data_IF_734755706921
#
_entry.id   IF_734755706921
#
_cell.length_a   1.000
_cell.length_b   1.000
_cell.length_c   1.000
_cell.angle_alpha   90.00
_cell.angle_beta   90.00
_cell.angle_gamma   90.00
#
_symmetry.space_group_name_H-M   'P 1'
#
loop_
_entity.id
_entity.type
_entity.pdbx_description
1 polymer ?
#
# COMPACT_ATOMS: atom_id res chain seq x y z
N UNK A 1 -5.84 -10.55 -22.85
CA UNK A 1 -5.39 -9.08 -21.96
C UNK A 1 -4.63 -10.46 -21.22
N UNK A 2 -3.29 -9.80 -20.94
CA UNK A 2 -2.31 -10.15 -19.82
C UNK A 2 -2.61 -9.74 -18.44
N UNK A 3 -3.26 -10.40 -17.40
CA UNK A 3 -3.66 -9.63 -16.29
C UNK A 3 -2.25 -10.31 -15.09
N UNK A 4 -1.38 -9.12 -14.60
CA UNK A 4 -0.72 -9.71 -13.49
C UNK A 4 -0.87 -9.26 -12.51
N UNK A 5 -1.39 -9.84 -11.02
CA UNK A 5 -1.24 -9.34 -9.55
C UNK A 5 0.16 -9.84 -8.95
N UNK A 6 0.43 -9.29 -8.52
CA UNK A 6 1.59 -9.84 -7.97
C UNK A 6 1.18 -9.35 -5.80
N UNK A 7 1.70 -10.32 -5.46
CA UNK A 7 1.36 -10.97 -3.87
C UNK A 7 2.84 -10.39 -2.93
N UNK A 8 2.47 -9.28 -2.43
CA UNK A 8 3.99 -9.15 -2.11
C UNK A 8 4.05 -9.96 -0.63
N UNK A 9 5.19 -10.69 -0.03
CA UNK A 9 5.54 -11.82 0.80
C UNK A 9 6.90 -11.24 1.23
N UNK A 10 7.44 -11.19 2.57
CA UNK A 10 8.67 -11.44 3.13
C UNK A 10 8.83 -12.74 3.56
N UNK A 11 8.10 -13.65 3.47
CA UNK A 11 8.36 -14.90 3.77
C UNK A 11 7.53 -16.30 3.25
N UNK A 12 7.77 -17.49 3.07
CA UNK A 12 7.12 -18.50 2.33
C UNK A 12 5.62 -18.39 3.15
N UNK A 13 4.92 -18.69 2.56
CA UNK A 13 3.29 -18.45 2.75
C UNK A 13 2.29 -18.95 1.89
N UNK A 14 1.26 -18.82 2.42
CA UNK A 14 -0.01 -20.02 1.41
C UNK A 14 -0.14 -18.82 0.54
N UNK A 15 -0.23 -19.39 -1.05
CA UNK A 15 -0.47 -18.65 -1.83
C UNK A 15 -1.69 -19.09 -3.04
N UNK A 16 -2.25 -18.10 -3.60
CA UNK A 16 -2.83 -18.71 -4.29
C UNK A 16 -2.70 -19.92 -5.81
N UNK A 17 -3.61 -20.48 -6.04
CA UNK A 17 -3.39 -21.45 -7.15
C UNK A 17 -3.40 -20.95 -8.70
N UNK A 18 -4.45 -20.09 -8.64
CA UNK A 18 -4.87 -19.05 -9.97
C UNK A 18 -3.65 -17.94 -10.57
N UNK A 19 -3.16 -18.85 -12.19
CA UNK A 19 -1.86 -18.21 -12.50
C UNK A 19 -1.93 -16.59 -12.64
N UNK A 20 -3.04 -15.92 -12.19
CA UNK A 20 -3.42 -14.74 -12.73
C UNK A 20 -2.24 -13.40 -11.02
N UNK A 21 -2.52 -14.42 -10.17
CA UNK A 21 -1.71 -14.30 -9.03
C UNK A 21 -0.54 -14.91 -8.52
N UNK A 22 0.67 -13.87 -8.94
CA UNK A 22 2.79 -14.25 -8.61
C UNK A 22 2.84 -13.97 -7.26
N UNK A 23 3.14 -15.01 -6.37
CA UNK A 23 4.31 -14.20 -5.30
C UNK A 23 5.21 -13.48 -5.68
N UNK A 24 5.51 -12.45 -5.28
CA UNK A 24 6.69 -11.75 -5.46
C UNK A 24 7.12 -11.44 -3.39
N UNK A 25 8.59 -11.95 -3.89
CA UNK A 25 9.74 -11.93 -1.97
C UNK A 25 10.36 -10.86 -2.37
N UNK A 26 9.99 -10.00 -1.25
CA UNK A 26 10.25 -8.55 -1.08
C UNK A 26 11.35 -8.31 0.36
N UNK A 27 12.45 -7.40 -0.38
CA UNK A 27 13.60 -7.46 0.49
C UNK A 27 14.37 -8.60 -0.02
N UNK A 28 14.60 -9.04 -1.21
CA UNK A 28 15.29 -10.54 -1.76
C UNK A 28 17.02 -10.13 -1.37
N UNK A 29 16.88 -8.45 -1.59
CA UNK A 29 18.33 -8.02 -1.42
C UNK A 29 18.70 -8.50 -0.27
N UNK A 30 18.40 -8.50 0.92
CA UNK A 30 18.57 -8.92 2.14
C UNK A 30 18.33 -9.99 2.82
N UNK A 31 16.84 -10.44 2.38
CA UNK A 31 16.66 -11.73 2.69
C UNK A 31 17.09 -13.04 1.88
N UNK A 32 18.15 -13.62 2.58
CA UNK A 32 18.77 -14.91 1.79
C UNK A 32 18.08 -15.76 0.41
N UNK A 33 17.91 -16.83 0.74
CA UNK A 33 17.46 -17.62 -0.44
C UNK A 33 15.85 -17.56 -0.71
N UNK A 34 15.95 -17.02 -1.50
CA UNK A 34 14.19 -16.74 -2.72
C UNK A 34 13.64 -17.97 -2.33
N UNK A 35 12.84 -18.21 -1.62
CA UNK A 35 11.63 -19.25 -1.93
C UNK A 35 10.92 -20.04 -3.26
N UNK A 36 10.88 -21.11 -3.53
CA UNK A 36 10.48 -21.63 -4.77
C UNK A 36 9.50 -20.44 -5.45
N UNK A 37 9.37 -21.01 -6.56
CA UNK A 37 8.29 -19.88 -7.76
C UNK A 37 8.11 -18.56 -6.64
N UNK A 38 8.54 -17.64 -5.99
CA UNK A 38 8.57 -16.57 -5.81
C UNK A 38 8.60 -15.91 -7.03
N UNK A 39 8.83 -14.66 -7.61
CA UNK A 39 9.71 -14.17 -8.24
C UNK A 39 10.29 -12.90 -7.19
N UNK A 40 12.05 -13.06 -6.99
CA UNK A 40 12.70 -11.68 -6.60
C UNK A 40 12.03 -10.73 -7.46
N UNK A 41 12.52 -9.78 -5.71
CA UNK A 41 12.37 -8.18 -6.04
C UNK A 41 13.56 -7.77 -6.08
N UNK A 42 14.57 -8.35 -6.51
CA UNK A 42 15.95 -8.04 -7.11
C UNK A 42 16.73 -8.18 -8.14
N UNK A 43 15.66 -8.48 -8.97
CA UNK A 43 16.50 -8.31 -10.95
C UNK A 43 15.95 -7.28 -11.00
N UNK A 44 16.42 -6.90 -11.98
CA UNK A 44 15.86 -5.86 -12.91
C UNK A 44 16.41 -4.62 -12.20
N UNK A 45 15.60 -3.22 -12.90
CA UNK A 45 15.47 -2.32 -12.21
C UNK A 45 14.42 -2.37 -10.89
N UNK A 46 15.17 -2.26 -9.30
CA UNK A 46 15.03 -2.49 -8.63
C UNK A 46 15.04 -1.46 -7.03
N UNK A 47 14.55 -1.41 -6.28
CA UNK A 47 15.02 -1.07 -4.72
C UNK A 47 14.73 -2.24 -3.54
N UNK A 48 15.14 -3.15 -3.91
CA UNK A 48 14.90 -4.46 -3.03
C UNK A 48 15.50 -3.92 -1.71
N UNK A 49 16.77 -3.33 -1.95
CA UNK A 49 17.37 -3.40 -0.50
C UNK A 49 16.94 -2.32 0.65
N UNK A 50 16.24 -1.45 -0.04
CA UNK A 50 15.06 -0.20 0.89
C UNK A 50 14.05 -1.00 0.99
N UNK A 51 13.45 -2.16 1.29
CA UNK A 51 12.73 -2.82 1.89
C UNK A 51 12.44 -2.46 3.35
N UNK A 52 13.65 -2.28 3.98
CA UNK A 52 13.38 -2.00 5.92
C UNK A 52 12.73 -0.74 6.40
N UNK A 53 12.80 -0.17 4.53
CA UNK A 53 12.24 1.30 4.47
C UNK A 53 10.49 1.64 4.15
N UNK A 54 10.49 0.62 3.04
CA UNK A 54 9.88 0.80 1.54
C UNK A 54 8.51 -0.17 2.24
N UNK A 55 8.55 -1.40 2.34
CA UNK A 55 7.87 -2.56 2.68
C UNK A 55 7.86 -3.15 1.39
N UNK A 56 6.12 -3.52 1.28
CA UNK A 56 5.66 -3.96 0.19
C UNK A 56 5.54 -2.69 -0.91
N UNK A 57 6.51 -2.17 -0.95
CA UNK A 57 5.87 -0.44 -2.16
C UNK A 57 7.79 -1.51 -3.01
N UNK A 58 8.51 -1.95 -2.03
CA UNK A 58 9.81 -2.71 -3.13
C UNK A 58 9.42 -3.55 -4.42
N UNK A 59 8.03 -4.52 -4.15
CA UNK A 59 7.25 -5.16 -5.00
C UNK A 59 6.78 -3.99 -6.39
N UNK A 60 6.08 -2.90 -5.56
CA UNK A 60 5.24 -1.90 -6.49
C UNK A 60 6.27 -1.30 -7.31
N UNK A 61 7.02 -1.31 -6.74
CA UNK A 61 8.59 -0.19 -7.80
C UNK A 61 8.95 -1.42 -9.04
N UNK A 62 9.31 -2.57 -8.44
CA UNK A 62 9.26 -4.02 -9.19
C UNK A 62 8.29 -4.09 -10.30
N UNK A 63 7.39 -4.22 -10.26
CA UNK A 63 6.28 -4.10 -10.86
C UNK A 63 6.04 -3.05 -11.82
N UNK A 64 6.35 -1.56 -11.17
CA UNK A 64 6.46 -0.80 -12.19
C UNK A 64 7.80 -0.94 -13.48
N UNK A 65 8.74 -1.81 -12.91
CA UNK A 65 9.50 -1.35 -14.03
C UNK A 65 9.70 -2.41 -14.65
N UNK A 66 9.42 -3.47 -14.52
CA UNK A 66 9.60 -5.07 -14.97
C UNK A 66 8.12 -5.86 -14.99
N UNK A 67 7.25 -5.23 -14.92
CA UNK A 67 6.09 -6.34 -14.96
C UNK A 67 5.49 -5.35 -16.46
N UNK A 68 5.35 -6.01 -17.69
CA UNK A 68 4.40 -5.73 -19.40
C UNK A 68 3.58 -6.41 -18.85
N UNK A 69 2.52 -5.89 -18.73
CA UNK A 69 1.01 -6.34 -18.22
C UNK A 69 0.05 -5.39 -18.79
N UNK A 70 -1.26 -5.93 -19.41
CA UNK A 70 -2.38 -4.83 -19.32
C UNK A 70 -3.29 -4.34 -18.06
N UNK A 71 -2.59 -5.63 -17.61
CA UNK A 71 -3.60 -4.99 -16.12
C UNK A 71 -2.60 -5.26 -14.66
N UNK A 72 -2.43 -4.60 -14.27
CA UNK A 72 -1.17 -4.88 -13.23
C UNK A 72 -1.97 -4.38 -11.52
N UNK A 73 -1.38 -5.30 -10.40
CA UNK A 73 -2.25 -5.02 -9.34
C UNK A 73 -1.27 -5.43 -7.85
N UNK A 74 -1.11 -5.23 -7.01
CA UNK A 74 -0.46 -5.44 -5.86
C UNK A 74 -1.47 -5.86 -4.69
N UNK A 75 -1.55 -7.16 -4.16
CA UNK A 75 -2.29 -7.85 -3.11
C UNK A 75 -0.36 -7.99 -2.33
N UNK A 76 -1.01 -8.18 -0.95
CA UNK A 76 -0.31 -8.51 0.10
C UNK A 76 -0.49 -10.11 0.30
N UNK A 77 0.44 -10.62 1.41
CA UNK A 77 0.12 -11.98 1.32
C UNK A 77 -0.77 -12.47 2.82
N UNK A 78 -1.41 -11.66 3.29
CA UNK A 78 -1.93 -12.28 4.28
C UNK A 78 -3.82 -11.56 3.92
N UNK A 79 -3.08 -10.30 2.94
CA UNK A 79 -4.24 -9.54 2.54
C UNK A 79 -5.16 -9.40 0.48
N UNK A 80 -6.03 -10.08 0.69
CA UNK A 80 -6.32 -9.87 -0.74
C UNK A 80 -7.97 -8.95 -1.10
N UNK A 81 -7.54 -8.77 -1.83
CA UNK A 81 -8.82 -8.08 -3.02
C UNK A 81 -9.88 -9.01 -2.96
N UNK A 82 -11.23 -9.36 -3.10
CA UNK A 82 -12.01 -10.66 -2.81
C UNK A 82 -13.68 -10.25 -2.94
N UNK A 83 -14.09 -10.60 -4.38
CA UNK A 83 -15.36 -10.91 -3.91
C UNK A 83 -16.19 -11.37 -3.15
N UNK A 84 -15.63 -12.73 -2.51
CA UNK A 84 -16.50 -13.67 -1.77
C UNK A 84 -15.26 -14.09 -0.53
N UNK A 85 -15.02 -13.19 0.55
CA UNK A 85 -13.63 -13.01 1.36
C UNK A 85 -13.71 -14.10 2.41
N UNK A 86 -15.00 -14.56 3.26
CA UNK A 86 -15.76 -16.22 3.50
C UNK A 86 -14.88 -17.36 2.67
N UNK A 87 -14.63 -17.02 1.56
CA UNK A 87 -14.27 -18.49 1.01
C UNK A 87 -12.64 -18.06 1.06
N UNK A 88 -11.31 -17.64 1.64
CA UNK A 88 -10.56 -17.50 1.60
C UNK A 88 -9.97 -17.34 0.01
N UNK A 89 -9.11 -18.00 -0.01
CA UNK A 89 -8.07 -17.52 -1.47
C UNK A 89 -9.38 -18.06 -2.70
N UNK A 90 -10.40 -18.98 -2.17
CA UNK A 90 -11.10 -19.51 -3.47
C UNK A 90 -11.93 -18.81 -4.02
N UNK A 91 -12.34 -16.99 -2.92
CA UNK A 91 -12.63 -16.01 -3.49
C UNK A 91 -12.50 -14.44 -3.56
N UNK A 92 -10.80 -14.86 -3.39
CA UNK A 92 -10.42 -13.44 -4.45
C UNK A 92 -10.97 -13.15 -5.86
N UNK A 93 -10.98 -12.36 -6.45
CA UNK A 93 -11.45 -11.87 -7.81
C UNK A 93 -10.17 -12.65 -8.81
N UNK A 94 -11.58 -13.61 -9.57
CA UNK A 94 -10.58 -13.56 -10.75
C UNK A 94 -10.44 -13.00 -11.71
N UNK A 95 -9.53 -13.84 -12.68
CA UNK A 95 -9.50 -12.67 -13.94
C UNK A 95 -10.22 -11.91 -14.72
N UNK A 96 -11.69 -12.77 -14.46
CA UNK A 96 -12.86 -12.34 -15.17
C UNK A 96 -13.74 -11.61 -14.35
N UNK A 97 -13.51 -11.30 -13.33
CA UNK A 97 -14.29 -10.54 -12.45
C UNK A 97 -13.18 -9.24 -12.37
N UNK A 98 -12.11 -9.37 -12.21
CA UNK A 98 -11.50 -8.28 -12.55
C UNK A 98 -11.34 -7.65 -14.01
N UNK A 99 -11.40 -7.97 -14.83
CA UNK A 99 -11.10 -7.46 -16.26
C UNK A 99 -13.14 -6.65 -16.73
N UNK A 100 -14.16 -7.49 -15.73
CA UNK A 100 -15.46 -6.99 -15.87
C UNK A 100 -15.53 -5.72 -14.95
N UNK A 101 -15.30 -5.69 -13.72
CA UNK A 101 -15.13 -4.36 -13.35
C UNK A 101 -14.39 -3.29 -13.50
N UNK A 102 -13.56 -4.03 -14.02
CA UNK A 102 -12.10 -2.73 -15.31
C UNK A 102 -12.67 -2.21 -16.36
N UNK A 103 -13.97 -2.66 -16.76
CA UNK A 103 -14.98 -2.13 -18.23
C UNK A 103 -15.51 -1.02 -17.53
N UNK A 104 -15.58 -0.94 -16.09
CA UNK A 104 -16.81 0.19 -15.80
C UNK A 104 -16.14 1.01 -14.97
N UNK A 105 -14.99 0.88 -14.38
CA UNK A 105 -13.95 1.43 -13.17
C UNK A 105 -12.90 1.52 -13.53
N UNK A 106 -12.01 2.72 -13.32
CA UNK A 106 -10.20 2.67 -13.50
C UNK A 106 -9.86 2.04 -13.06
N UNK A 107 -10.51 1.56 -11.40
CA UNK A 107 -9.07 1.03 -10.35
C UNK A 107 -10.09 0.29 -9.46
N UNK A 108 -10.06 -1.22 -8.80
CA UNK A 108 -10.26 -1.87 -8.21
C UNK A 108 -9.32 -1.65 -6.36
N UNK A 109 -10.11 -1.54 -5.74
CA UNK A 109 -9.24 -0.98 -4.46
C UNK A 109 -9.87 -1.16 -3.12
N UNK A 110 -9.30 -1.76 -2.05
CA UNK A 110 -9.79 -2.24 -0.90
C UNK A 110 -11.57 -1.18 -0.12
N UNK A 111 -12.13 -1.71 0.51
CA UNK A 111 -12.78 -0.67 1.11
C UNK A 111 -12.43 0.30 2.10
N UNK A 112 -12.92 2.06 1.98
CA UNK A 112 -12.01 2.63 2.94
C UNK A 112 -12.14 2.11 4.40
N UNK A 113 -11.23 2.41 5.13
CA UNK A 113 -11.61 2.30 6.41
C UNK A 113 -11.83 4.01 6.94
N UNK A 114 -12.97 3.54 8.16
CA UNK A 114 -13.21 5.01 8.74
C UNK A 114 -12.79 5.07 10.02
N UNK A 115 -12.23 6.25 10.34
CA UNK A 115 -11.82 6.24 11.58
C UNK A 115 -12.56 7.09 12.50
N UNK A 116 -13.75 7.49 12.20
CA UNK A 116 -15.07 8.66 13.01
C UNK A 116 -14.54 9.35 13.84
N UNK A 117 -13.39 9.41 14.63
CA UNK A 117 -12.60 9.95 15.42
C UNK A 117 -11.18 10.70 15.26
N UNK A 118 -11.04 10.86 14.74
CA UNK A 118 -9.58 11.33 13.56
C UNK A 118 -9.58 11.42 12.62
N UNK A 119 -9.23 12.48 12.31
CA UNK A 119 -9.26 13.12 10.71
C UNK A 119 -7.60 11.23 10.41
N UNK A 120 -7.04 11.82 8.69
CA UNK A 120 -5.92 10.74 8.67
C UNK A 120 -4.85 11.50 9.41
N UNK A 121 -4.71 12.76 8.96
CA UNK A 121 -3.28 13.49 9.37
C UNK A 121 -3.38 12.74 11.06
N UNK A 122 -4.57 13.41 11.73
CA UNK A 122 -4.27 12.89 13.38
C UNK A 122 -4.20 11.66 13.42
N UNK A 123 -4.92 10.73 12.43
CA UNK A 123 -4.53 9.10 13.25
C UNK A 123 -2.71 9.70 12.88
N UNK A 124 -2.48 9.59 12.00
CA UNK A 124 -1.03 9.04 11.39
C UNK A 124 0.03 9.67 12.74
N UNK A 125 -0.41 10.97 13.04
CA UNK A 125 0.62 11.88 14.03
C UNK A 125 0.53 10.94 15.53
N UNK A 126 -0.55 10.35 15.81
CA UNK A 126 -0.81 9.34 16.55
C UNK A 126 -0.06 8.16 16.44
N UNK A 127 -0.49 7.48 15.46
CA UNK A 127 0.58 6.47 15.54
C UNK A 127 1.68 6.41 15.15
N UNK A 128 2.67 7.48 14.29
CA UNK A 128 3.99 7.65 13.88
C UNK A 128 4.47 8.75 14.29
N UNK A 129 5.45 8.92 13.62
CA UNK A 129 6.23 10.41 14.12
C UNK A 129 5.54 11.22 12.92
N UNK A 130 5.76 12.71 13.42
CA UNK A 130 4.97 13.38 12.58
C UNK A 130 5.73 14.34 11.50
N UNK A 131 6.93 14.46 11.34
CA UNK A 131 7.96 15.14 10.52
C UNK A 131 7.67 14.56 9.21
N UNK A 132 7.84 13.05 8.88
CA UNK A 132 8.02 12.62 7.64
C UNK A 132 6.63 12.97 6.68
N UNK A 133 5.28 12.99 7.89
CA UNK A 133 4.18 13.66 6.99
C UNK A 133 4.18 15.02 6.38
N UNK A 134 4.81 15.96 7.31
CA UNK A 134 5.03 17.12 6.62
C UNK A 134 6.04 17.64 5.94
N UNK A 135 6.52 16.85 5.85
CA UNK A 135 8.16 17.06 4.86
C UNK A 135 7.07 16.28 3.58
N UNK A 136 6.72 15.00 3.41
CA UNK A 136 5.74 14.88 2.64
C UNK A 136 4.92 15.84 1.72
N UNK A 137 4.00 16.32 2.91
CA UNK A 137 3.52 17.63 2.07
C UNK A 137 4.60 18.81 1.51
N UNK A 138 5.13 19.07 2.44
CA UNK A 138 6.27 20.11 1.57
C UNK A 138 7.12 19.37 -0.06
N UNK A 139 6.96 18.55 0.04
CA UNK A 139 7.73 17.82 -0.90
C UNK A 139 6.32 18.12 -2.35
N UNK A 140 5.23 17.68 -2.15
CA UNK A 140 4.07 17.93 -2.97
C UNK A 140 3.86 19.15 -3.27
N UNK A 141 4.42 20.25 -2.25
CA UNK A 141 4.15 21.61 -2.52
C UNK A 141 5.08 21.81 -3.66
N UNK A 142 6.55 21.46 -3.55
CA UNK A 142 7.64 22.21 -3.77
C UNK A 142 6.92 21.44 -5.43
N UNK A 143 7.06 20.44 -5.61
CA UNK A 143 7.73 19.49 -6.93
C UNK A 143 6.09 19.19 -7.70
N UNK A 144 4.94 18.90 -6.67
CA UNK A 144 4.15 18.47 -7.42
C UNK A 144 2.80 19.52 -7.16
N UNK A 145 3.08 20.98 -6.90
CA UNK A 145 1.88 21.99 -6.26
C UNK A 145 0.62 21.43 -6.58
N UNK A 146 0.05 21.00 -8.01
CA UNK A 146 -1.05 20.79 -8.63
C UNK A 146 -1.63 19.34 -7.77
N UNK A 147 -1.19 18.88 -6.84
CA UNK A 147 -2.08 17.55 -6.13
C UNK A 147 -1.78 18.37 -4.99
N UNK A 148 -1.12 19.54 -4.46
CA UNK A 148 -1.51 19.72 -2.76
C UNK A 148 -3.00 19.85 -2.21
N UNK A 149 -4.12 20.59 -3.08
CA UNK A 149 -4.96 20.78 -2.67
C UNK A 149 -5.90 19.09 -2.42
N UNK A 150 -5.81 18.52 -2.86
CA UNK A 150 -6.32 17.00 -2.76
C UNK A 150 -5.54 16.78 -1.68
N UNK A 151 -4.03 16.34 -1.52
CA UNK A 151 -3.51 16.09 -0.16
C UNK A 151 -4.03 16.62 1.03
N UNK A 152 -4.16 17.97 0.86
CA UNK A 152 -4.92 18.66 2.67
C UNK A 152 -6.36 17.95 2.41
N UNK A 153 -6.67 17.91 1.69
CA UNK A 153 -8.46 18.15 1.50
C UNK A 153 -8.20 16.03 2.16
N UNK A 154 -7.44 15.00 1.97
CA UNK A 154 -7.37 13.93 2.20
C UNK A 154 -7.05 14.17 3.70
N UNK A 155 -6.05 14.93 4.42
CA UNK A 155 -5.56 14.81 5.74
C UNK A 155 -6.90 15.03 6.09
N UNK A 156 -8.31 16.40 6.35
CA UNK A 156 -8.94 16.40 6.73
C UNK A 156 -10.37 15.27 6.88
N UNK A 157 -9.65 14.53 5.97
CA UNK A 157 -10.84 13.29 6.09
C UNK A 157 -10.48 12.41 6.98
N UNK A 158 -11.90 11.48 7.47
CA UNK A 158 -11.84 10.71 8.38
C UNK A 158 -11.85 9.49 7.79
N UNK A 159 -11.50 8.86 6.29
CA UNK A 159 -11.57 7.70 5.68
C UNK A 159 -10.77 8.03 4.87
N UNK A 160 -9.78 6.65 4.46
CA UNK A 160 -9.03 6.10 2.92
C UNK A 160 -8.84 4.97 2.63
N UNK A 161 -8.19 4.53 1.31
CA UNK A 161 -8.03 3.49 1.20
C UNK A 161 -6.79 3.36 1.61
N UNK A 162 -6.92 2.10 2.64
CA UNK A 162 -5.14 1.37 3.33
C UNK A 162 -4.77 0.91 2.63
N UNK A 163 -3.17 0.38 2.80
CA UNK A 163 -2.82 -1.02 2.45
C UNK A 163 -2.07 -1.12 1.46
N UNK A 164 -1.83 -0.12 0.50
CA UNK A 164 -1.28 0.05 -0.92
C UNK A 164 -1.54 -1.52 -1.54
N UNK A 165 -3.08 -1.36 -2.21
CA UNK A 165 -3.46 -2.63 -2.08
C UNK A 165 -4.33 -2.10 -3.64
N UNK A 166 -4.26 -2.18 -4.88
CA UNK A 166 -5.06 -1.93 -5.97
C UNK A 166 -4.73 -2.65 -7.19
N UNK A 167 -5.67 -3.02 -7.67
CA UNK A 167 -5.71 -3.37 -9.57
C UNK A 167 -6.04 -2.28 -10.56
N UNK A 168 -5.21 -1.86 -11.51
CA UNK A 168 -6.12 -1.33 -12.84
C UNK A 168 -5.53 -1.33 -13.99
N UNK A 169 -5.67 -0.69 -14.94
CA UNK A 169 -4.70 -0.89 -16.26
C UNK A 169 -3.18 -0.58 -16.22
N UNK A 170 -2.53 -1.30 -16.67
CA UNK A 170 -1.06 -1.31 -16.57
C UNK A 170 -0.60 0.16 -16.85
N UNK A 171 -1.08 1.23 -17.56
CA UNK A 171 -0.36 2.68 -17.89
C UNK A 171 -0.97 3.56 -16.70
N UNK A 172 -2.44 3.41 -15.89
CA UNK A 172 -2.32 3.77 -15.20
C UNK A 172 -1.83 3.43 -13.97
N UNK A 173 -1.42 2.44 -13.34
CA UNK A 173 -0.42 1.38 -12.62
C UNK A 173 0.74 2.02 -12.80
N UNK A 174 1.71 2.60 -14.05
CA UNK A 174 2.46 2.78 -14.31
C UNK A 174 2.84 4.39 -13.69
N UNK A 175 1.79 5.22 -14.34
CA UNK A 175 1.63 6.25 -13.92
C UNK A 175 1.72 6.44 -12.64
N UNK A 176 1.18 6.38 -11.65
CA UNK A 176 0.85 6.21 -10.31
C UNK A 176 2.39 5.58 -9.83
N UNK A 177 2.35 4.97 -9.96
CA UNK A 177 4.01 4.40 -9.35
C UNK A 177 4.87 5.16 -9.72
N UNK A 178 4.91 6.19 -11.27
CA UNK A 178 6.07 7.08 -11.36
C UNK A 178 6.09 8.29 -10.27
N UNK A 179 4.78 8.80 -10.27
CA UNK A 179 4.34 9.95 -9.34
C UNK A 179 4.63 9.70 -7.56
N UNK A 180 4.19 8.56 -7.30
CA UNK A 180 4.26 8.38 -5.92
C UNK A 180 6.02 7.72 -5.45
N UNK A 181 6.54 7.28 -6.14
CA UNK A 181 8.04 6.97 -5.92
C UNK A 181 8.87 8.74 -6.00
N UNK A 182 8.55 9.55 -6.64
CA UNK A 182 8.94 10.71 -7.01
C UNK A 182 9.05 11.43 -5.85
N UNK A 183 7.79 11.55 -5.28
CA UNK A 183 7.59 12.02 -4.02
C UNK A 183 8.32 11.04 -2.70
N UNK A 184 8.02 9.64 -3.08
CA UNK A 184 8.50 9.08 -1.10
C UNK A 184 10.27 9.41 -1.56
N UNK A 185 10.72 9.05 -2.44
CA UNK A 185 12.43 9.34 -2.75
C UNK A 185 12.48 11.11 -2.51
N UNK A 186 12.16 11.69 -2.87
CA UNK A 186 12.43 12.97 -2.11
C UNK A 186 12.33 13.45 -1.04
N UNK A 187 11.03 12.69 -0.44
CA UNK A 187 11.35 12.84 0.97
C UNK A 187 11.76 12.14 1.96
N UNK A 188 12.70 10.93 1.27
CA UNK A 188 13.87 9.93 1.63
C UNK A 188 14.98 10.64 1.46
N UNK A 189 14.96 11.98 1.34
CA UNK A 189 16.23 12.59 0.72
C UNK A 189 16.15 13.94 1.50
N UNK A 190 15.00 14.41 2.57
CA UNK A 190 14.79 15.73 3.62
C UNK A 190 14.41 14.68 4.36
N UNK A 191 14.57 13.20 5.21
CA UNK A 191 14.37 12.99 6.31
C UNK A 191 15.62 12.29 6.80
N UNK A 192 16.03 12.44 8.53
CA UNK A 192 16.81 11.71 8.82
C UNK A 192 16.22 9.81 9.76
N UNK A 193 16.52 8.98 9.58
CA UNK A 193 15.91 7.99 10.18
C UNK A 193 17.08 7.19 10.72
N UNK A 194 18.01 7.73 10.86
CA UNK A 194 19.08 6.55 12.03
C UNK A 194 18.79 6.60 12.96
N UNK A 195 17.95 7.02 13.55
CA UNK A 195 17.57 6.75 14.90
C UNK A 195 15.86 6.24 15.32
N UNK A 196 15.84 5.87 14.37
CA UNK A 196 14.18 5.03 14.08
C UNK A 196 14.65 3.48 14.74
N UNK A 197 13.25 3.26 15.46
CA UNK A 197 13.69 1.39 15.32
C UNK A 197 12.65 0.92 14.38
N UNK A 198 12.94 -0.27 14.44
CA UNK A 198 12.40 -0.79 12.97
C UNK A 198 11.23 -0.88 12.74
N UNK A 199 10.29 -0.61 13.64
CA UNK A 199 8.88 -0.42 13.03
C UNK A 199 8.43 1.28 12.59
N UNK A 200 9.07 2.06 13.23
CA UNK A 200 9.34 3.91 12.93
C UNK A 200 9.79 3.78 11.47
N UNK A 201 10.94 3.09 10.81
CA UNK A 201 11.48 2.83 9.99
C UNK A 201 11.16 2.51 8.51
N UNK A 202 9.99 1.71 9.09
CA UNK A 202 9.17 1.59 7.53
C UNK A 202 8.52 2.67 7.00
N UNK A 203 8.87 4.28 7.70
CA UNK A 203 7.70 5.40 7.28
C UNK A 203 7.38 5.35 6.22
N UNK A 204 8.58 4.85 4.81
CA UNK A 204 7.49 5.39 3.61
C UNK A 204 6.67 4.18 2.59
N UNK A 205 6.82 3.33 3.77
CA UNK A 205 5.63 2.35 3.45
C UNK A 205 4.21 3.01 4.32
N UNK A 206 4.29 3.45 4.51
CA UNK A 206 3.38 4.14 5.98
C UNK A 206 2.35 5.51 5.17
N UNK A 207 3.48 6.42 4.85
CA UNK A 207 3.30 7.69 3.78
C UNK A 207 2.65 6.70 2.69
N UNK A 208 2.97 6.20 1.96
CA UNK A 208 2.36 5.64 0.59
C UNK A 208 0.79 5.02 1.03
N UNK A 209 0.25 4.69 1.73
CA UNK A 209 -0.82 4.10 1.92
C UNK A 209 -1.80 5.78 2.09
N UNK A 210 -1.28 6.50 2.31
CA UNK A 210 -2.38 7.98 1.84
C UNK A 210 -2.39 8.47 0.32
N UNK A 211 -1.45 8.08 -0.33
CA UNK A 211 -1.01 9.01 -1.38
C UNK A 211 -1.67 8.49 -2.54
N UNK A 212 -2.53 6.71 -2.59
CA UNK A 212 -3.16 6.42 -3.60
C UNK A 212 -4.60 7.42 -3.63
N UNK A 213 -4.87 7.36 -2.82
CA UNK A 213 -6.29 8.17 -2.95
C UNK A 213 -6.25 9.80 -3.41
N UNK A 214 -5.05 10.22 -2.83
CA UNK A 214 -4.59 11.56 -3.92
C UNK A 214 -4.27 11.82 -5.30
N UNK A 215 -3.87 10.89 -5.60
CA UNK A 215 -3.51 10.78 -6.86
C UNK A 215 -5.14 10.00 -7.85
N UNK A 216 -6.04 9.01 -7.33
CA UNK A 216 -7.19 8.53 -7.82
C UNK A 216 -7.92 10.06 -7.65
N UNK A 217 -8.11 11.04 -6.62
CA UNK A 217 -8.97 12.02 -6.93
C UNK A 217 -8.36 13.27 -7.70
N UNK A 218 -7.07 13.52 -7.86
CA UNK A 218 -6.52 14.19 -8.49
C UNK A 218 -6.83 14.15 -9.97
N UNK A 219 -6.86 12.99 -10.73
CA UNK A 219 -7.08 12.13 -11.76
C UNK A 219 -8.37 12.45 -11.94
N UNK A 220 -9.18 11.86 -11.26
CA UNK A 220 -10.87 12.27 -11.09
C UNK A 220 -11.56 10.55 -11.77
N UNK A 221 -10.23 9.51 -11.25
CA UNK A 221 -10.45 7.72 -11.27
C UNK A 221 -11.24 7.25 -10.73
N UNK A 222 -12.47 7.12 -11.03
CA UNK A 222 -13.44 5.95 -11.03
C UNK A 222 -12.83 4.85 -10.32
N UNK A 223 -13.32 4.39 -9.12
CA UNK A 223 -12.82 3.35 -8.67
C UNK A 223 -13.84 2.04 -7.94
N UNK A 224 -13.98 1.06 -7.66
CA UNK A 224 -14.35 0.17 -7.32
C UNK A 224 -14.38 -0.08 -6.11
N UNK A 225 -14.91 -0.29 -4.79
CA UNK A 225 -14.45 -0.79 -3.36
C UNK A 225 -15.16 -2.25 -3.57
N UNK A 226 -13.96 -3.01 -3.20
CA UNK A 226 -14.09 -4.21 -2.65
C UNK A 226 -13.67 -5.04 -1.27
N UNK A 227 -14.44 -5.93 -1.07
CA UNK A 227 -13.66 -6.56 0.56
C UNK A 227 -12.45 -7.11 0.12
N UNK A 228 -11.88 -7.09 1.60
CA UNK A 228 -10.61 -7.43 1.63
C UNK A 228 -10.54 -9.17 2.52
N UNK A 229 -9.96 -9.94 1.87
CA UNK A 229 -10.06 -11.36 2.42
C UNK A 229 -8.90 -10.93 3.42
N UNK A 230 -8.83 -11.84 4.71
CA UNK A 230 -7.95 -11.37 5.52
C UNK A 230 -7.57 -12.90 5.39
N UNK A 231 -6.09 -13.74 5.71
CA UNK A 231 -5.78 -15.02 6.15
C UNK A 231 -5.38 -15.27 7.40
N UNK A 232 -5.52 -14.38 8.04
CA UNK A 232 -5.24 -14.11 9.90
C UNK A 232 -6.75 -13.05 10.49
N UNK A 233 -6.91 -13.93 11.74
CA UNK A 233 -7.37 -13.43 12.35
C UNK A 233 -7.61 -12.46 13.00
N UNK A 234 -8.65 -11.36 12.74
CA UNK A 234 -8.38 -9.76 12.86
C UNK A 234 -8.55 -9.25 14.52
N UNK A 235 -7.33 -8.98 15.41
CA UNK A 235 -7.89 -8.44 16.89
C UNK A 235 -8.71 -7.11 16.67
N UNK A 236 -9.81 -7.27 16.12
CA UNK A 236 -10.64 -6.15 16.53
C UNK A 236 -10.41 -4.96 17.91
N UNK A 237 -10.83 -5.65 18.90
CA UNK A 237 -11.02 -5.16 20.33
C UNK A 237 -9.67 -4.44 20.46
N UNK A 238 -8.34 -5.18 20.53
CA UNK A 238 -7.37 -5.00 20.75
C UNK A 238 -7.01 -3.68 19.66
N UNK A 239 -6.98 -3.39 18.70
CA UNK A 239 -6.76 -2.40 18.03
C UNK A 239 -7.80 -1.10 18.07
N UNK A 240 -9.11 -1.51 18.48
CA UNK A 240 -9.89 -0.54 18.98
C UNK A 240 -9.01 -0.08 20.48
N UNK A 241 -8.93 -0.49 21.25
CA UNK A 241 -8.44 -0.06 22.28
C UNK A 241 -6.91 0.92 22.44
N UNK A 242 -6.09 0.24 21.25
CA UNK A 242 -5.17 1.17 20.98
C UNK A 242 -5.05 2.03 20.43
N UNK A 243 -5.96 1.90 19.49
CA UNK A 243 -6.57 3.29 18.86
C UNK A 243 -6.96 4.55 20.07
N UNK A 244 -7.67 3.94 20.77
CA UNK A 244 -8.21 5.23 21.45
C UNK A 244 -6.83 5.46 22.75
N UNK A 245 -5.97 4.90 23.16
CA UNK A 245 -5.00 4.80 23.84
C UNK A 245 -4.09 5.74 23.03
N UNK A 246 -3.74 5.48 22.53
CA UNK A 246 -2.98 6.81 21.18
C UNK A 246 -3.43 7.92 21.31
N UNK A 247 -4.62 8.38 21.06
CA UNK A 247 -5.43 9.60 20.81
C UNK A 247 -5.55 10.25 22.04
N UNK A 248 -6.16 9.42 23.23
CA UNK A 248 -6.25 10.63 24.91
C UNK A 248 -4.86 10.43 25.47
N UNK A 249 -3.72 9.24 25.72
CA UNK A 249 -2.91 9.25 26.04
C UNK A 249 -1.12 9.30 25.00
N UNK A 250 -0.72 10.27 24.96
CA UNK A 250 -0.03 10.41 23.89
C UNK A 250 1.74 9.54 24.36
N UNK A 251 1.30 9.90 25.43
CA UNK A 251 2.51 9.96 26.06
C UNK A 251 2.71 7.66 26.38
N UNK A 252 2.06 7.07 26.09
CA UNK A 252 2.30 6.21 26.26
C UNK A 252 2.81 5.16 25.44
N UNK A 253 2.97 3.81 25.36
CA UNK A 253 3.50 3.03 24.47
C UNK A 253 2.98 2.75 23.46
N UNK A 254 3.25 3.51 22.34
CA UNK A 254 2.99 3.21 20.85
C UNK A 254 2.82 1.39 20.32
N UNK A 255 1.44 1.46 20.17
CA UNK A 255 1.41 -0.54 19.89
C UNK A 255 0.34 -0.14 18.48
N UNK A 256 0.82 -0.12 17.39
CA UNK A 256 0.25 0.75 15.94
C UNK A 256 0.05 -0.91 15.25
N UNK A 257 0.64 -2.17 14.77
CA UNK A 257 0.71 -2.95 14.40
C UNK A 257 -0.20 -4.52 15.04
N UNK A 258 -0.61 -4.91 14.58
CA UNK A 258 -1.40 -6.52 15.15
C UNK A 258 -1.83 -7.71 14.35
#
# INVERSE_FOLDING_TARGET
MKVQIYVAAHKPYQMPQDPTYRPIFVGAALNGVTPQHYQPDNVGDNISASNPNFNELTAMYWIWKNCHADIKGLNQYRRYLAEAPKRKLAGILSMDEIEGLLEQYDVIVPKKRHYYIESNYSHYIHAHHQEPLDVMRTVIHDQHPDFLADFDRLMHQTSAHMFNMMIMPGPKFDAYAEWVFDILFEVRNRIDISDYDVQEALVFGYLSELLLDVWINHQHLSYVEVPVMYMEKQQLPAKAYNLLKRKFFPQAAKRTHF
#
